data_IF_893192037924
#
_entry.id   IF_893192037924
#
_cell.length_a   1.000
_cell.length_b   1.000
_cell.length_c   1.000
_cell.angle_alpha   90.00
_cell.angle_beta   90.00
_cell.angle_gamma   90.00
#
_symmetry.space_group_name_H-M   'P 1'
#
loop_
_entity.id
_entity.type
_entity.pdbx_description
1 polymer ?
#
# COMPACT_ATOMS: atom_id res chain seq x y z
N UNK A 1 -24.19 -16.69 3.24
CA UNK A 1 -23.30 -15.66 3.92
C UNK A 1 -22.18 -15.80 3.59
N UNK A 2 -21.45 -14.76 2.57
CA UNK A 2 -19.86 -14.15 2.39
C UNK A 2 -19.37 -15.07 3.63
N UNK A 3 -18.01 -16.21 3.91
CA UNK A 3 -17.26 -16.37 4.60
C UNK A 3 -16.11 -15.68 4.33
N UNK A 4 -16.04 -14.64 5.56
CA UNK A 4 -14.42 -13.75 5.34
C UNK A 4 -13.13 -14.82 5.40
N UNK A 5 -12.10 -14.51 4.33
CA UNK A 5 -11.33 -15.71 4.35
C UNK A 5 -10.01 -14.93 4.60
N UNK A 6 -9.12 -15.59 5.10
CA UNK A 6 -7.59 -15.20 4.75
C UNK A 6 -6.78 -15.57 3.72
N UNK A 7 -6.70 -15.02 2.93
CA UNK A 7 -5.48 -15.58 1.39
C UNK A 7 -3.88 -15.42 2.06
N UNK A 8 -3.55 -16.58 2.36
CA UNK A 8 -2.09 -16.49 2.47
C UNK A 8 -1.05 -17.16 0.93
N UNK A 9 0.23 -16.21 0.68
CA UNK A 9 0.94 -16.63 -0.34
C UNK A 9 1.68 -17.09 0.44
N UNK A 10 2.19 -18.55 -0.47
CA UNK A 10 3.56 -19.23 0.30
C UNK A 10 4.75 -18.81 -0.71
N UNK A 11 5.73 -18.50 -0.10
CA UNK A 11 6.87 -17.94 -0.70
C UNK A 11 8.02 -19.18 -0.06
N UNK A 12 8.48 -19.75 -1.07
CA UNK A 12 9.56 -21.07 -0.67
C UNK A 12 10.90 -20.49 -0.62
N UNK A 13 11.35 -19.15 -0.60
CA UNK A 13 12.68 -19.00 -0.28
C UNK A 13 12.69 -17.61 0.52
N UNK A 14 11.71 -17.48 1.12
CA UNK A 14 12.08 -16.17 2.62
C UNK A 14 11.13 -16.96 3.52
N UNK A 15 11.90 -16.50 4.63
CA UNK A 15 10.92 -16.84 5.94
C UNK A 15 11.10 -15.70 6.79
N UNK A 16 9.31 -15.62 7.60
CA UNK A 16 9.60 -14.47 8.49
C UNK A 16 8.89 -14.43 9.78
N UNK A 17 9.56 -13.62 10.63
CA UNK A 17 9.50 -13.20 11.95
C UNK A 17 8.19 -11.94 11.83
N UNK A 18 6.73 -12.91 13.09
CA UNK A 18 6.25 -12.06 12.83
C UNK A 18 5.83 -11.05 14.45
N UNK A 19 5.38 -10.03 14.79
CA UNK A 19 5.75 -9.42 16.34
C UNK A 19 3.75 -8.95 15.84
N UNK A 20 3.19 -8.56 16.93
CA UNK A 20 1.96 -8.42 17.54
C UNK A 20 2.00 -7.22 18.13
N UNK A 21 2.25 -6.34 18.24
CA UNK A 21 2.89 -5.49 19.49
C UNK A 21 1.94 -4.57 19.53
N UNK A 22 1.02 -4.23 20.71
CA UNK A 22 0.25 -3.13 20.91
C UNK A 22 0.49 -1.83 20.50
N UNK A 23 -0.24 -1.26 20.01
CA UNK A 23 0.13 0.42 19.74
C UNK A 23 0.19 1.32 20.86
N UNK A 24 1.09 2.38 20.73
CA UNK A 24 0.78 3.42 22.02
C UNK A 24 0.05 4.30 21.89
N UNK A 25 -0.39 4.71 22.50
CA UNK A 25 -1.15 5.63 22.95
C UNK A 25 -0.84 7.58 22.88
N UNK A 26 -1.74 8.34 23.22
CA UNK A 26 -1.34 10.06 23.31
C UNK A 26 -2.26 10.24 23.90
N UNK A 27 -1.87 11.38 24.53
CA UNK A 27 -2.67 12.34 25.22
C UNK A 27 -3.81 13.38 24.19
N UNK A 28 -3.05 13.83 23.00
CA UNK A 28 -3.47 14.43 21.75
C UNK A 28 -2.63 13.33 20.71
N UNK A 29 -3.58 14.50 19.11
CA UNK A 29 -3.29 13.78 18.18
C UNK A 29 -1.58 13.90 18.03
N UNK A 30 -0.93 15.18 18.16
CA UNK A 30 0.56 15.26 18.19
C UNK A 30 1.41 14.59 18.89
N UNK A 31 0.94 14.47 20.46
CA UNK A 31 1.63 13.17 21.55
C UNK A 31 1.78 12.00 20.80
N UNK A 32 0.63 11.27 20.57
CA UNK A 32 0.54 10.17 19.91
C UNK A 32 1.07 10.07 18.32
N UNK A 33 1.37 11.11 17.35
CA UNK A 33 2.19 10.69 16.09
C UNK A 33 3.44 10.90 16.79
N UNK A 34 4.09 11.78 17.47
CA UNK A 34 5.58 11.44 17.84
C UNK A 34 5.47 10.12 18.80
N UNK A 35 5.00 9.53 19.84
CA UNK A 35 5.23 8.51 20.53
C UNK A 35 5.14 6.83 18.92
N UNK A 36 4.20 7.70 18.26
CA UNK A 36 4.10 6.40 17.01
C UNK A 36 5.13 5.99 16.10
N UNK A 37 5.77 6.94 15.58
CA UNK A 37 6.84 7.36 14.86
C UNK A 37 8.13 6.67 15.83
N UNK A 38 8.02 7.04 16.78
CA UNK A 38 9.70 6.74 17.22
C UNK A 38 9.53 5.36 18.03
N UNK A 39 7.82 4.85 18.13
CA UNK A 39 7.75 3.47 18.32
C UNK A 39 8.03 2.59 17.15
N UNK A 40 7.47 3.11 15.60
CA UNK A 40 7.58 2.47 14.17
C UNK A 40 9.38 2.50 14.36
N UNK A 41 9.66 3.53 14.32
CA UNK A 41 11.41 3.46 14.09
C UNK A 41 12.28 2.35 14.94
N UNK A 42 12.07 1.95 16.41
CA UNK A 42 12.48 1.09 17.17
C UNK A 42 12.31 -0.13 16.57
N UNK A 43 10.75 -0.62 16.14
CA UNK A 43 11.10 -1.74 15.35
C UNK A 43 11.57 -2.01 14.25
N UNK A 44 11.43 -0.58 13.26
CA UNK A 44 12.76 -0.18 12.00
C UNK A 44 14.01 -0.75 12.22
N UNK A 45 14.30 -0.28 13.28
CA UNK A 45 15.64 -0.38 13.35
C UNK A 45 16.04 -1.46 13.65
N UNK A 46 15.36 -2.89 13.68
CA UNK A 46 15.45 -4.10 14.44
C UNK A 46 14.75 -4.84 13.03
N UNK A 47 14.61 -4.49 11.76
CA UNK A 47 13.89 -4.84 10.30
C UNK A 47 12.75 -5.24 10.50
N UNK A 48 11.89 -4.82 11.37
CA UNK A 48 10.58 -5.28 11.03
C UNK A 48 10.14 -3.82 9.70
N UNK A 49 8.98 -4.29 9.35
CA UNK A 49 8.06 -3.54 8.33
C UNK A 49 6.19 -3.67 9.06
N UNK A 50 5.86 -2.40 9.10
CA UNK A 50 4.55 -2.23 9.63
C UNK A 50 3.35 -2.66 8.86
N UNK A 51 2.58 -4.00 9.02
CA UNK A 51 1.58 -4.46 8.09
C UNK A 51 0.60 -4.20 8.38
N UNK A 52 0.00 -3.21 9.33
CA UNK A 52 -1.23 -2.73 9.14
C UNK A 52 -1.65 -2.90 10.62
N UNK A 53 -2.62 -2.09 10.80
CA UNK A 53 -3.40 -2.73 12.37
C UNK A 53 -4.22 -3.99 12.34
N UNK A 54 -4.08 -4.60 13.67
CA UNK A 54 -5.08 -5.90 13.73
C UNK A 54 -5.76 -6.05 15.08
N UNK A 55 -6.86 -6.21 15.02
CA UNK A 55 -7.60 -5.88 16.31
C UNK A 55 -7.57 -7.62 16.88
N UNK A 56 -6.97 -7.22 18.31
CA UNK A 56 -7.27 -8.59 18.91
C UNK A 56 -7.90 -8.27 20.45
N UNK A 57 -9.29 -8.93 21.12
CA UNK A 57 -9.15 -8.92 21.98
C UNK A 57 -9.68 -7.45 22.61
N UNK A 58 -10.20 -6.77 21.33
CA UNK A 58 -10.57 -5.19 21.20
C UNK A 58 -9.75 -3.98 21.58
N UNK A 59 -8.38 -4.50 21.29
CA UNK A 59 -7.27 -3.59 21.24
C UNK A 59 -6.78 -3.65 19.94
N UNK A 60 -6.37 -2.57 19.51
CA UNK A 60 -5.78 -2.46 17.95
C UNK A 60 -4.22 -2.72 18.49
N UNK A 61 -3.74 -3.97 17.98
CA UNK A 61 -2.30 -4.06 17.87
C UNK A 61 -1.72 -3.63 16.10
N UNK A 62 -0.03 -3.74 16.03
CA UNK A 62 0.56 -3.76 14.83
C UNK A 62 0.80 -5.10 14.67
N UNK A 63 0.45 -5.50 13.28
CA UNK A 63 1.25 -6.79 12.33
C UNK A 63 2.40 -6.00 12.16
N UNK A 64 3.33 -6.28 12.93
CA UNK A 64 4.61 -5.88 12.39
C UNK A 64 5.74 -7.58 11.60
N UNK A 65 6.17 -7.59 10.10
CA UNK A 65 6.81 -8.40 9.58
C UNK A 65 8.33 -7.94 9.40
N UNK A 66 9.06 -9.28 9.49
CA UNK A 66 10.89 -9.39 9.20
C UNK A 66 10.64 -10.36 8.60
N UNK A 67 11.65 -10.19 7.35
CA UNK A 67 12.30 -10.82 6.40
C UNK A 67 13.83 -11.65 7.15
N UNK A 68 13.70 -12.67 7.38
CA UNK A 68 15.00 -13.57 8.45
C UNK A 68 15.79 -13.60 7.18
N UNK A 69 15.77 -13.29 6.13
CA UNK A 69 17.08 -13.53 4.86
C UNK A 69 17.70 -12.01 5.09
N UNK A 70 16.56 -10.85 4.88
CA UNK A 70 17.24 -9.48 4.91
C UNK A 70 17.82 -8.96 6.15
N UNK A 71 18.87 -7.75 5.76
CA UNK A 71 19.90 -6.63 7.05
C UNK A 71 18.98 -5.66 7.34
N UNK A 72 17.89 -5.73 6.41
CA UNK A 72 17.55 -4.41 5.50
C UNK A 72 16.82 -3.53 7.28
N UNK A 73 17.09 -2.06 7.57
CA UNK A 73 16.70 -1.66 8.43
C UNK A 73 16.11 -0.36 8.22
N UNK A 74 14.80 -0.07 8.77
CA UNK A 74 13.86 1.11 8.11
C UNK A 74 13.76 1.87 9.29
N UNK A 75 13.57 2.91 8.37
CA UNK A 75 13.08 4.58 9.70
C UNK A 75 11.85 4.97 8.94
N UNK A 76 10.96 5.37 10.03
CA UNK A 76 9.43 5.64 9.32
C UNK A 76 9.51 7.27 10.20
N UNK A 77 8.22 7.89 8.72
CA UNK A 77 7.86 9.48 9.37
C UNK A 77 6.25 9.06 9.13
N UNK A 78 5.77 9.92 10.50
CA UNK A 78 3.94 9.91 10.13
C UNK A 78 3.86 10.87 10.10
N UNK A 79 3.25 11.25 9.32
CA UNK A 79 2.66 12.39 9.29
C UNK A 79 1.09 12.90 9.25
N UNK A 80 0.85 13.90 10.11
CA UNK A 80 -0.85 14.29 9.66
C UNK A 80 -1.09 14.89 8.81
N UNK A 81 -2.61 14.57 8.08
CA UNK A 81 -3.18 14.57 6.48
C UNK A 81 -3.96 15.60 7.28
N UNK A 82 -3.79 16.75 6.06
CA UNK A 82 -4.87 17.94 6.73
C UNK A 82 -6.29 16.86 5.29
N UNK A 83 -6.97 17.14 6.34
CA UNK A 83 -8.46 16.58 5.52
C UNK A 83 -8.87 17.24 4.87
N UNK A 84 -8.90 18.52 5.07
CA UNK A 84 -9.55 19.40 4.13
C UNK A 84 -8.39 19.94 2.90
N UNK A 85 -7.30 19.32 2.79
CA UNK A 85 -6.47 19.62 1.50
C UNK A 85 -6.84 18.72 0.42
N UNK A 86 -6.64 18.79 -0.71
CA UNK A 86 -6.78 17.83 -1.73
C UNK A 86 -5.37 16.70 -1.76
N UNK A 87 -6.32 15.51 -2.13
CA UNK A 87 -4.75 14.62 -2.25
C UNK A 87 -4.02 14.62 -2.84
N UNK A 88 -3.79 15.67 -3.94
CA UNK A 88 -2.82 16.15 -4.59
C UNK A 88 -1.81 17.58 -4.28
N UNK A 89 -2.98 17.82 -3.45
CA UNK A 89 -1.94 19.04 -2.52
C UNK A 89 -1.03 18.44 -1.47
N UNK A 90 -1.82 17.39 -0.55
CA UNK A 90 -0.26 16.61 -0.10
C UNK A 90 0.33 15.63 -0.91
N UNK A 91 0.25 15.40 -1.86
CA UNK A 91 0.72 14.38 -2.56
C UNK A 91 2.06 15.81 -3.01
N UNK A 92 2.10 16.51 -3.56
CA UNK A 92 3.01 17.68 -4.16
C UNK A 92 3.79 17.89 -3.07
N UNK A 93 3.05 18.45 -1.84
CA UNK A 93 3.72 19.28 -0.55
C UNK A 93 4.20 18.39 0.26
N UNK A 94 4.54 17.24 0.70
CA UNK A 94 4.51 15.90 1.25
C UNK A 94 4.92 14.31 1.02
N UNK A 95 4.07 13.96 0.10
CA UNK A 95 4.53 12.53 -0.36
C UNK A 95 5.63 12.70 -1.53
N UNK A 96 5.19 13.93 -2.27
CA UNK A 96 6.95 13.63 -3.03
C UNK A 96 8.31 13.90 -2.56
N UNK A 97 8.01 15.21 -1.64
CA UNK A 97 9.60 15.73 -0.93
C UNK A 97 9.97 14.80 -0.21
N UNK A 98 9.27 13.65 0.80
CA UNK A 98 9.80 12.45 1.18
C UNK A 98 9.78 11.12 0.42
N UNK A 99 9.24 11.16 -0.65
CA UNK A 99 9.64 10.35 -1.60
C UNK A 99 11.30 10.32 -2.23
N UNK A 100 11.80 12.01 -2.55
CA UNK A 100 12.55 12.04 -3.12
C UNK A 100 13.63 11.75 -2.26
N UNK A 101 13.30 11.88 -0.48
CA UNK A 101 14.65 11.04 0.07
C UNK A 101 14.39 9.86 0.66
N UNK A 102 13.47 9.20 -0.23
CA UNK A 102 13.68 7.60 0.31
C UNK A 102 12.61 6.94 0.72
N UNK A 103 11.99 7.70 1.16
CA UNK A 103 10.68 7.06 2.07
C UNK A 103 9.31 7.37 1.24
N UNK A 104 9.05 5.67 1.14
CA UNK A 104 7.94 5.69 0.30
C UNK A 104 6.84 5.10 1.55
N UNK A 105 5.86 5.89 0.91
CA UNK A 105 4.58 6.43 1.48
C UNK A 105 3.63 4.73 1.43
N UNK A 106 3.60 4.27 2.37
CA UNK A 106 3.37 2.73 2.78
C UNK A 106 1.38 3.10 3.08
N UNK A 107 1.35 3.85 4.06
CA UNK A 107 -0.06 4.34 4.04
C UNK A 107 -0.72 5.71 3.68
N UNK A 108 -1.00 5.75 3.38
CA UNK A 108 -2.01 7.13 2.62
C UNK A 108 -2.40 7.71 3.65
N UNK A 109 -3.37 7.05 4.27
CA UNK A 109 -4.16 7.51 5.49
C UNK A 109 -4.79 6.15 6.18
N UNK A 110 -4.17 6.23 7.39
CA UNK A 110 -4.09 5.83 8.44
C UNK A 110 -5.01 6.82 10.12
N UNK A 111 -6.21 5.97 10.38
CA UNK A 111 -7.07 6.47 11.14
C UNK A 111 -6.85 6.49 12.78
N UNK A 112 -6.07 7.33 12.81
CA UNK A 112 -5.33 6.97 14.03
C UNK A 112 -6.56 6.74 15.58
N UNK A 113 -6.18 6.75 16.53
CA UNK A 113 -7.17 6.26 18.05
C UNK A 113 -8.52 7.29 18.32
N UNK A 114 -7.66 8.61 17.18
CA UNK A 114 -9.31 9.76 17.60
C UNK A 114 -10.20 9.77 16.57
N UNK A 115 -10.03 8.54 15.43
CA UNK A 115 -10.72 8.56 14.51
C UNK A 115 -10.44 9.86 12.82
N UNK A 116 -11.51 10.22 12.72
CA UNK A 116 -11.63 10.61 11.10
C UNK A 116 -11.07 12.23 11.51
N UNK A 117 -10.99 12.53 12.52
CA UNK A 117 -9.98 14.34 12.73
C UNK A 117 -8.28 14.07 13.03
N UNK A 118 -7.99 12.96 13.27
CA UNK A 118 -6.85 12.32 13.11
C UNK A 118 -6.09 11.39 12.13
N UNK A 119 -6.12 11.96 10.60
CA UNK A 119 -6.25 10.70 9.88
C UNK A 119 -4.52 10.94 9.59
N UNK A 120 -3.75 10.41 9.48
CA UNK A 120 -2.21 10.15 9.16
C UNK A 120 -2.08 9.33 8.12
N UNK A 121 -0.89 9.99 7.67
CA UNK A 121 0.20 9.17 6.70
C UNK A 121 1.26 8.60 7.31
N UNK A 122 1.56 7.55 6.60
CA UNK A 122 2.91 6.57 7.31
C UNK A 122 3.66 6.30 6.22
N UNK A 123 4.98 6.71 6.26
CA UNK A 123 6.19 6.63 5.24
C UNK A 123 7.40 5.53 5.92
N UNK A 124 7.68 4.86 4.94
CA UNK A 124 9.08 3.72 5.65
C UNK A 124 10.41 4.01 4.34
N UNK A 125 11.31 4.14 4.87
CA UNK A 125 12.63 4.25 4.21
C UNK A 125 13.21 3.26 4.01
N UNK A 126 14.00 2.16 3.36
CA UNK A 126 15.07 1.59 3.36
C UNK A 126 16.00 1.98 3.60
N UNK A 127 16.99 1.66 5.27
CA UNK A 127 18.06 2.41 5.32
C UNK A 127 19.70 2.15 4.38
N UNK A 128 19.08 0.94 3.81
CA UNK A 128 20.32 0.56 2.84
C UNK A 128 19.53 0.59 1.56
N UNK A 129 18.67 1.05 1.06
CA UNK A 129 18.19 0.87 -0.17
C UNK A 129 18.61 2.20 -0.79
N UNK A 130 18.63 2.78 -1.90
CA UNK A 130 18.80 3.91 -2.70
C UNK A 130 17.41 4.71 -3.53
N UNK A 131 16.28 3.82 -3.14
CA UNK A 131 15.02 3.86 -4.32
C UNK A 131 14.70 4.92 -4.04
N UNK A 132 13.99 5.75 -4.70
CA UNK A 132 13.19 7.28 -4.60
C UNK A 132 12.11 6.85 -5.28
N UNK A 133 11.18 8.02 -4.69
CA UNK A 133 9.63 7.58 -5.18
C UNK A 133 8.84 8.66 -5.36
N UNK A 134 7.83 8.73 -6.29
CA UNK A 134 7.30 9.74 -6.91
C UNK A 134 5.67 9.36 -6.78
N UNK A 135 5.04 10.24 -6.64
CA UNK A 135 3.26 10.28 -6.32
C UNK A 135 2.78 10.92 -7.62
N UNK A 136 1.94 10.31 -8.37
CA UNK A 136 0.98 11.17 -8.94
C UNK A 136 -0.45 10.83 -8.59
N UNK A 137 -1.66 12.16 -8.75
CA UNK A 137 -2.79 12.02 -8.22
C UNK A 137 -3.69 12.06 -9.56
N UNK A 138 -4.82 11.38 -10.01
CA UNK A 138 -5.52 11.43 -11.52
C UNK A 138 -7.15 11.41 -10.94
N UNK A 139 -7.46 12.19 -12.01
CA UNK A 139 -9.03 12.27 -11.32
C UNK A 139 -9.86 10.65 -11.75
N UNK A 140 -10.72 10.18 -10.64
CA UNK A 140 -11.06 8.69 -11.74
C UNK A 140 -12.14 9.28 -12.75
N UNK A 141 -11.89 8.08 -13.70
CA UNK A 141 -12.28 8.33 -15.56
C UNK A 141 -14.01 8.19 -15.22
N UNK A 142 -14.80 8.47 -15.75
CA UNK A 142 -16.06 8.24 -16.44
C UNK A 142 -16.72 6.82 -16.29
N UNK A 143 -15.80 6.57 -16.87
CA UNK A 143 -16.17 4.88 -17.43
C UNK A 143 -15.24 3.84 -16.93
N UNK A 144 -15.68 2.63 -17.26
CA UNK A 144 -14.72 1.44 -16.76
C UNK A 144 -13.79 1.27 -17.70
N UNK A 145 -13.81 1.53 -18.99
CA UNK A 145 -13.21 1.26 -19.79
C UNK A 145 -11.64 2.28 -19.89
N UNK A 146 -12.38 3.49 -19.59
CA UNK A 146 -11.32 4.67 -19.61
C UNK A 146 -10.70 4.85 -18.52
N UNK A 147 -10.88 3.71 -17.00
CA UNK A 147 -10.07 3.49 -15.85
C UNK A 147 -8.99 2.92 -16.06
N UNK A 148 -9.43 1.70 -16.72
CA UNK A 148 -8.04 0.44 -17.03
C UNK A 148 -7.30 0.90 -18.40
N UNK A 149 -7.61 1.93 -19.22
CA UNK A 149 -6.88 2.76 -20.04
C UNK A 149 -6.20 3.55 -19.12
N UNK A 150 -6.37 4.39 -18.18
CA UNK A 150 -5.63 5.59 -17.25
C UNK A 150 -4.69 4.65 -16.67
N UNK A 151 -5.33 3.29 -16.12
CA UNK A 151 -4.57 2.35 -15.33
C UNK A 151 -2.97 2.23 -15.78
N UNK A 152 -3.12 1.44 -17.10
CA UNK A 152 -1.97 0.76 -17.91
C UNK A 152 -1.04 1.63 -18.69
N UNK A 153 -2.14 3.39 -18.80
CA UNK A 153 -1.29 4.25 -19.29
C UNK A 153 0.53 4.93 -18.27
N UNK A 154 -0.77 4.79 -17.24
CA UNK A 154 -0.02 4.98 -15.96
C UNK A 154 1.35 3.78 -15.66
N UNK A 155 0.82 2.61 -15.86
CA UNK A 155 1.60 1.69 -16.06
C UNK A 155 2.74 1.70 -17.00
N UNK A 156 2.48 1.81 -17.89
CA UNK A 156 3.56 2.33 -19.48
C UNK A 156 4.77 3.43 -19.29
N UNK A 157 4.62 4.40 -17.97
CA UNK A 157 5.00 5.46 -17.46
C UNK A 157 5.67 4.96 -16.30
N UNK A 158 5.98 4.03 -16.03
CA UNK A 158 5.93 3.32 -15.03
C UNK A 158 5.66 3.73 -13.83
N UNK A 159 4.71 4.07 -13.46
CA UNK A 159 3.94 4.36 -12.40
C UNK A 159 2.96 3.18 -11.97
N UNK A 160 2.94 2.60 -10.52
CA UNK A 160 1.72 1.46 -10.62
C UNK A 160 1.15 2.33 -9.61
N UNK A 161 -0.53 1.74 -10.09
CA UNK A 161 -1.62 2.15 -9.31
C UNK A 161 -1.56 1.59 -7.84
N UNK A 162 -1.55 2.74 -7.07
CA UNK A 162 -2.09 2.08 -5.63
C UNK A 162 -3.23 1.90 -5.06
N UNK A 163 -4.23 3.07 -5.27
CA UNK A 163 -5.04 2.65 -4.48
C UNK A 163 -6.16 4.05 -4.90
N UNK A 164 -7.54 3.49 -5.25
CA UNK A 164 -9.25 4.98 -5.62
C UNK A 164 -9.04 5.76 -4.12
N UNK A 165 -8.94 6.62 -4.07
CA UNK A 165 -9.15 7.15 -2.97
C UNK A 165 -10.51 8.45 -3.07
N UNK A 166 -11.30 8.73 -2.22
CA UNK A 166 -12.56 10.04 -2.15
C UNK A 166 -11.19 11.60 -1.21
N UNK A 167 -11.58 12.50 -2.01
CA UNK A 167 -10.82 13.73 -2.04
C UNK A 167 -11.57 14.73 -2.28
N UNK A 168 -12.28 15.50 -1.42
CA UNK A 168 -12.82 16.58 -1.93
C UNK A 168 -14.27 16.60 -1.84
N UNK A 169 -14.79 15.45 -2.02
CA UNK A 169 -15.68 14.92 -2.19
C UNK A 169 -15.70 14.07 -3.94
N UNK A 170 -14.83 13.66 -4.36
CA UNK A 170 -14.73 13.57 -6.05
C UNK A 170 -13.48 12.46 -5.86
N UNK A 171 -13.86 11.42 -6.60
CA UNK A 171 -13.09 9.98 -6.89
C UNK A 171 -11.81 10.55 -7.29
N UNK A 172 -10.41 10.09 -6.75
CA UNK A 172 -9.12 10.23 -6.90
C UNK A 172 -8.18 8.65 -7.55
N UNK A 173 -7.14 8.84 -7.76
CA UNK A 173 -6.72 7.53 -8.18
C UNK A 173 -5.46 7.95 -7.96
N UNK A 174 -4.64 7.27 -6.74
CA UNK A 174 -3.23 7.34 -6.40
C UNK A 174 -2.12 6.50 -6.70
N UNK A 175 -1.05 6.82 -7.44
CA UNK A 175 -0.52 6.17 -8.22
C UNK A 175 1.18 6.56 -7.77
N UNK A 176 2.05 5.70 -7.92
CA UNK A 176 3.50 5.49 -6.96
C UNK A 176 4.21 4.81 -8.04
N UNK A 177 5.90 5.75 -8.03
CA UNK A 177 6.87 5.21 -8.97
C UNK A 177 7.91 4.46 -8.16
N UNK A 178 8.85 4.35 -8.44
CA UNK A 178 10.07 4.08 -8.05
C UNK A 178 11.16 5.09 -9.38
N UNK A 179 11.62 5.93 -9.09
CA UNK A 179 12.46 6.84 -9.94
C UNK A 179 13.83 6.37 -9.96
N UNK A 180 14.10 5.84 -9.29
CA UNK A 180 15.72 5.05 -9.38
C UNK A 180 16.07 4.11 -10.60
N UNK A 181 14.36 3.46 -10.90
CA UNK A 181 14.84 2.27 -12.26
C UNK A 181 13.57 2.79 -13.03
N UNK A 182 13.93 2.48 -14.10
CA UNK A 182 12.73 2.33 -15.21
C UNK A 182 12.15 0.85 -15.28
N UNK A 183 10.70 1.07 -14.77
CA UNK A 183 10.33 -0.09 -14.80
C UNK A 183 8.51 0.35 -15.25
N UNK A 184 8.32 -0.75 -15.79
CA UNK A 184 6.58 -0.55 -16.75
C UNK A 184 5.66 -1.58 -15.55
N UNK A 185 4.76 -1.19 -16.00
CA UNK A 185 3.29 -2.32 -15.17
C UNK A 185 2.33 -2.36 -16.22
N UNK A 186 1.82 -3.86 -16.32
CA UNK A 186 0.52 -4.03 -17.05
C UNK A 186 -0.74 -4.58 -16.02
N UNK A 187 -1.57 -3.80 -16.28
CA UNK A 187 -2.79 -4.40 -15.40
C UNK A 187 -3.75 -4.89 -16.42
N UNK A 188 -4.36 -5.67 -15.62
CA UNK A 188 -5.69 -6.93 -16.37
C UNK A 188 -6.73 -6.95 -14.96
N UNK A 189 -7.74 -6.85 -15.48
CA UNK A 189 -9.28 -6.95 -14.65
C UNK A 189 -9.48 -8.04 -14.43
N UNK A 190 -10.59 -8.98 -13.88
CA UNK A 190 -11.15 -10.19 -14.40
C UNK A 190 -12.32 -9.77 -13.02
N UNK A 191 -13.58 -10.38 -13.72
CA UNK A 191 -15.02 -10.21 -12.67
C UNK A 191 -14.34 -10.78 -11.35
N UNK A 192 -14.81 -10.23 -10.64
CA UNK A 192 -14.52 -11.15 -9.79
C UNK A 192 -15.11 -11.96 -8.93
N UNK A 193 -14.82 -13.19 -8.17
CA UNK A 193 -15.28 -14.54 -7.94
C UNK A 193 -16.12 -14.63 -7.17
N UNK A 194 -17.45 -15.53 -7.10
CA UNK A 194 -18.93 -15.43 -6.36
C UNK A 194 -18.48 -16.59 -4.99
N UNK A 195 -17.23 -17.94 -5.12
CA UNK A 195 -16.98 -18.21 -4.24
C UNK A 195 -15.44 -18.25 -4.09
N UNK A 196 -14.91 -18.95 -3.01
CA UNK A 196 -13.56 -19.14 -2.10
C UNK A 196 -12.63 -19.63 -3.54
N UNK A 197 -13.37 -20.96 -3.94
CA UNK A 197 -12.83 -21.75 -4.64
C UNK A 197 -12.55 -21.35 -5.73
N UNK A 198 -13.47 -20.69 -6.30
CA UNK A 198 -13.74 -19.67 -7.88
C UNK A 198 -12.26 -18.82 -7.48
N UNK A 199 -12.20 -17.78 -6.60
CA UNK A 199 -11.23 -17.10 -6.84
C UNK A 199 -9.69 -17.31 -6.55
N UNK A 200 -9.48 -18.62 -5.41
CA UNK A 200 -8.48 -19.42 -5.28
C UNK A 200 -7.40 -19.68 -7.04
N UNK A 201 -8.77 -20.22 -7.60
CA UNK A 201 -8.50 -21.05 -8.90
C UNK A 201 -7.77 -19.68 -9.80
N UNK A 202 -8.61 -18.49 -10.25
CA UNK A 202 -8.59 -17.52 -10.36
C UNK A 202 -6.99 -17.08 -10.39
N UNK A 203 -6.89 -17.07 -8.48
CA UNK A 203 -5.49 -15.62 -8.35
C UNK A 203 -4.49 -16.89 -8.73
N UNK A 204 -4.57 -17.97 -8.40
CA UNK A 204 -3.66 -19.48 -9.20
C UNK A 204 -3.26 -19.09 -10.74
N UNK A 205 -4.26 -19.05 -11.26
CA UNK A 205 -3.69 -19.34 -13.04
C UNK A 205 -3.44 -17.79 -13.21
N UNK A 206 -3.61 -16.85 -12.49
CA UNK A 206 -2.69 -15.89 -12.89
C UNK A 206 -1.76 -15.40 -12.25
N UNK A 207 -1.03 -16.14 -11.00
CA UNK A 207 -0.11 -15.69 -10.54
C UNK A 207 0.68 -17.02 -10.97
N UNK A 208 0.76 -18.08 -12.01
CA UNK A 208 1.25 -18.69 -12.56
C UNK A 208 1.74 -18.28 -14.28
N UNK A 209 0.84 -16.49 -14.40
CA UNK A 209 1.26 -15.87 -15.73
C UNK A 209 2.99 -14.93 -14.91
N UNK A 210 3.07 -15.10 -14.11
CA UNK A 210 3.96 -13.98 -13.21
C UNK A 210 2.86 -12.71 -12.37
N UNK A 211 1.69 -12.90 -12.59
CA UNK A 211 1.12 -11.99 -12.37
C UNK A 211 0.31 -11.66 -11.00
N UNK A 212 0.32 -10.69 -9.61
CA UNK A 212 0.15 -10.34 -8.47
C UNK A 212 -1.31 -9.49 -8.77
N UNK A 213 -1.97 -10.73 -7.59
CA UNK A 213 -3.18 -9.64 -6.86
C UNK A 213 -3.21 -8.57 -6.10
N UNK A 214 -3.49 -7.87 -6.68
CA UNK A 214 -3.37 -6.20 -5.86
C UNK A 214 -5.09 -6.21 -5.31
N UNK A 215 -6.38 -6.46 -5.46
CA UNK A 215 -7.28 -6.90 -4.63
C UNK A 215 -8.41 -6.67 -5.21
N UNK A 216 -9.94 -6.33 -5.02
CA UNK A 216 -10.91 -6.46 -5.57
C UNK A 216 -11.16 -4.64 -5.33
N UNK A 217 -11.77 -3.82 -6.97
CA UNK A 217 -11.53 -2.53 -6.94
C UNK A 217 -13.32 -2.21 -7.57
N UNK A 218 -13.53 -1.24 -6.76
CA UNK A 218 -15.39 -0.76 -7.62
C UNK A 218 -14.74 0.40 -9.09
N UNK A 219 -15.39 -0.15 -9.73
CA UNK A 219 -15.35 0.41 -11.36
C UNK A 219 -15.90 1.87 -11.20
N UNK A 220 -16.55 2.70 -12.00
CA UNK A 220 -17.54 4.06 -12.16
C UNK A 220 -18.95 3.13 -12.50
N UNK A 221 -19.18 2.06 -13.23
CA UNK A 221 -20.34 1.33 -13.63
C UNK A 221 -21.00 1.02 -11.81
N UNK A 222 -19.76 1.07 -10.56
CA UNK A 222 -20.57 0.21 -9.86
C UNK A 222 -20.29 -1.17 -9.86
N UNK A 223 -19.37 -1.73 -10.84
CA UNK A 223 -19.02 -3.14 -10.54
C UNK A 223 -17.66 -3.56 -10.00
N UNK A 224 -17.75 -4.66 -9.68
CA UNK A 224 -16.42 -4.66 -8.60
C UNK A 224 -15.45 -5.92 -9.39
N UNK A 225 -14.43 -5.53 -9.88
CA UNK A 225 -13.22 -6.13 -10.54
C UNK A 225 -12.12 -6.67 -9.43
N UNK A 226 -11.62 -7.79 -9.79
CA UNK A 226 -10.10 -8.45 -9.00
C UNK A 226 -9.31 -8.26 -10.13
N UNK A 227 -8.50 -6.88 -9.52
CA UNK A 227 -6.91 -6.41 -10.59
C UNK A 227 -5.73 -7.15 -9.96
N UNK A 228 -5.42 -7.45 -11.49
CA UNK A 228 -4.25 -7.81 -10.91
C UNK A 228 -2.62 -6.89 -11.64
N UNK A 229 -1.59 -7.21 -11.09
CA UNK A 229 -0.87 -6.55 -12.25
C UNK A 229 0.91 -7.35 -12.46
N UNK A 230 1.55 -6.91 -13.29
CA UNK A 230 2.60 -7.87 -13.90
C UNK A 230 3.51 -6.68 -14.27
N UNK A 231 4.64 -6.55 -13.89
CA UNK A 231 5.96 -6.10 -13.50
C UNK A 231 6.85 -5.80 -14.81
N UNK A 232 7.51 -5.31 -15.22
CA UNK A 232 8.33 -5.40 -16.22
C UNK A 232 9.67 -4.84 -16.25
N UNK A 233 11.07 -5.53 -16.46
CA UNK A 233 12.39 -4.32 -16.48
C UNK A 233 12.32 -4.03 -14.62
N UNK A 234 12.31 -4.35 -14.06
CA UNK A 234 11.58 -4.12 -12.26
C UNK A 234 12.27 -5.02 -11.34
N UNK A 235 12.92 -4.07 -10.54
CA UNK A 235 13.43 -4.79 -8.94
C UNK A 235 12.91 -4.30 -8.01
N UNK A 236 13.35 -4.44 -6.99
CA UNK A 236 12.91 -4.24 -5.49
C UNK A 236 11.05 -4.34 -4.99
N UNK A 237 10.86 -3.34 -4.04
CA UNK A 237 9.43 -3.29 -3.35
C UNK A 237 8.34 -3.24 -3.96
N UNK A 238 8.54 -2.25 -5.20
CA UNK A 238 6.71 -1.99 -5.94
C UNK A 238 6.99 -2.87 -7.11
N UNK A 239 8.03 -3.75 -6.97
CA UNK A 239 8.05 -5.05 -7.85
C UNK A 239 7.38 -6.29 -7.64
N UNK A 240 7.66 -6.43 -6.24
CA UNK A 240 7.70 -8.01 -5.47
C UNK A 240 6.18 -8.34 -5.78
N UNK A 241 5.90 -9.14 -6.99
CA UNK A 241 4.70 -9.74 -6.68
C UNK A 241 4.54 -11.09 -6.00
N UNK A 242 4.78 -11.17 -4.52
CA UNK A 242 5.02 -12.24 -3.41
C UNK A 242 4.48 -11.18 -2.18
N UNK A 243 4.51 -9.96 -2.52
CA UNK A 243 3.93 -9.13 -1.30
C UNK A 243 2.25 -9.13 -1.92
N UNK A 244 0.94 -9.17 -1.25
CA UNK A 244 0.08 -9.13 -0.72
C UNK A 244 -0.16 -7.46 -0.53
N UNK A 245 -1.09 -6.97 -1.32
CA UNK A 245 -1.08 -5.54 -0.06
C UNK A 245 0.14 -4.42 -0.44
N UNK A 246 1.25 -4.91 -1.17
CA UNK A 246 2.67 -3.69 -1.03
C UNK A 246 2.78 -3.66 0.25
N UNK A 247 2.85 -5.13 1.18
CA UNK A 247 3.66 -5.16 2.82
C UNK A 247 4.92 -5.53 2.47
#
# INVERSE_FOLDING_TARGET
SKSDGTVYVKDAQTTYTYELPQEPGGADVQAWVTAYEAWLNSHGARGFVWGGPYMVGGQIHALMRKDNGSSSTFSYKVVVVDTNASLSAFVQNQANPLGADGYYLAVPAYLGPFGVSSTVAIFRKDLQGSARYGYEVLSNPASDGDLVAQINTEGARGYRFKVPFVSGGAQVNLYEKDLSQSSTFRFYDFASQQTSAGFLTQANAEGQKGSSLMGAYGLPSGAIRDFYFEPASCTGFLCDTRSLFGL
#
